data_IF_237009015564
#
_entry.id   IF_237009015564
#
_cell.length_a   1.000
_cell.length_b   1.000
_cell.length_c   1.000
_cell.angle_alpha   90.00
_cell.angle_beta   90.00
_cell.angle_gamma   90.00
#
_symmetry.space_group_name_H-M   'P 1'
#
loop_
_entity.id
_entity.type
_entity.pdbx_description
1 polymer ?
#
# COMPACT_ATOMS: atom_id res chain seq x y z
N UNK A 1 5.86 11.86 -15.58
CA UNK A 1 6.67 10.98 -14.85
C UNK A 1 7.25 11.07 -13.45
N UNK A 2 7.27 10.72 -12.29
CA UNK A 2 8.42 11.13 -11.13
C UNK A 2 9.55 10.61 -11.17
N UNK A 3 10.67 11.36 -11.40
CA UNK A 3 12.20 10.69 -11.79
C UNK A 3 12.97 10.42 -10.79
N UNK A 4 12.81 10.13 -9.48
CA UNK A 4 13.71 9.88 -8.48
C UNK A 4 14.18 8.91 -8.17
N UNK A 5 13.77 7.35 -8.33
CA UNK A 5 14.53 6.54 -7.85
C UNK A 5 15.81 6.06 -9.35
N UNK A 6 16.77 5.86 -8.75
CA UNK A 6 17.54 5.17 -9.65
C UNK A 6 17.47 3.74 -10.37
N UNK A 7 18.14 4.33 -11.58
CA UNK A 7 17.70 2.19 -12.52
C UNK A 7 19.38 1.81 -12.35
N UNK A 8 18.23 0.27 -11.41
CA UNK A 8 19.60 -0.49 -11.15
C UNK A 8 18.89 -2.07 -12.31
N UNK A 9 20.20 -2.79 -12.99
CA UNK A 9 19.43 -3.81 -13.59
C UNK A 9 18.90 -4.64 -12.62
N UNK A 10 19.22 -4.80 -11.38
CA UNK A 10 18.70 -6.01 -10.53
C UNK A 10 17.82 -5.13 -8.86
N UNK A 11 17.98 -3.69 -8.93
CA UNK A 11 17.50 -3.17 -7.62
C UNK A 11 16.74 -1.80 -7.53
N UNK A 12 15.81 -1.79 -7.12
CA UNK A 12 15.28 -0.06 -6.74
C UNK A 12 15.38 1.02 -5.48
N UNK A 13 16.24 1.54 -6.27
CA UNK A 13 17.18 2.44 -5.51
C UNK A 13 16.39 3.97 -5.23
N UNK A 14 16.23 4.24 -3.76
CA UNK A 14 15.73 5.58 -3.70
C UNK A 14 17.40 6.09 -3.23
N UNK A 15 18.06 6.85 -4.01
CA UNK A 15 18.52 8.02 -3.42
C UNK A 15 18.06 9.19 -2.18
N UNK A 16 18.44 9.34 -1.00
CA UNK A 16 18.40 10.07 -0.06
C UNK A 16 16.53 9.89 0.05
N UNK A 17 16.26 10.88 0.80
CA UNK A 17 14.56 11.01 1.41
C UNK A 17 13.70 12.25 0.72
N UNK A 18 12.58 11.72 0.27
CA UNK A 18 11.75 12.42 -0.48
C UNK A 18 10.08 12.24 0.21
N UNK A 19 10.43 12.99 1.26
CA UNK A 19 8.87 12.91 2.15
C UNK A 19 7.59 13.29 1.20
N UNK A 20 7.27 13.87 -0.21
CA UNK A 20 6.27 14.03 -0.32
C UNK A 20 6.14 13.14 -1.74
N UNK A 21 7.04 11.72 -1.40
CA UNK A 21 7.25 10.83 -2.74
C UNK A 21 6.93 10.01 -1.42
N UNK A 22 6.89 9.54 -0.12
CA UNK A 22 6.93 8.68 0.74
C UNK A 22 5.90 7.26 0.54
N UNK A 23 4.52 7.70 0.39
CA UNK A 23 3.72 6.88 -0.04
C UNK A 23 4.39 6.23 -1.41
N UNK A 24 4.52 6.75 -2.59
CA UNK A 24 5.23 5.90 -3.72
C UNK A 24 5.90 5.17 -3.12
N UNK A 25 7.27 5.49 -2.70
CA UNK A 25 8.47 4.30 -2.38
C UNK A 25 7.84 3.21 -0.99
N UNK A 26 6.54 3.31 -0.35
CA UNK A 26 6.49 2.49 0.48
C UNK A 26 5.57 1.19 -0.55
N UNK A 27 4.91 2.05 -1.60
CA UNK A 27 4.14 1.28 -2.72
C UNK A 27 5.55 0.10 -3.18
N UNK A 28 6.28 0.80 -3.88
CA UNK A 28 7.05 0.31 -4.68
C UNK A 28 8.06 -0.53 -4.29
N UNK A 29 8.66 -0.13 -2.93
CA UNK A 29 10.06 -1.39 -2.01
C UNK A 29 8.90 -2.01 -1.03
N UNK A 30 7.55 -2.85 -1.40
CA UNK A 30 6.82 -3.18 -0.64
C UNK A 30 7.83 -5.03 -0.64
N UNK A 31 7.61 -5.60 0.67
CA UNK A 31 8.08 -6.85 0.36
C UNK A 31 6.57 -8.01 0.46
N UNK A 32 6.66 -9.40 -0.05
CA UNK A 32 6.11 -10.49 0.66
C UNK A 32 6.23 -11.73 0.53
N UNK A 33 5.58 -12.65 0.56
CA UNK A 33 5.95 -14.19 0.47
C UNK A 33 4.62 -14.67 0.24
N UNK A 34 3.89 -14.45 -0.13
CA UNK A 34 2.72 -15.08 -0.97
C UNK A 34 1.72 -15.32 0.52
N UNK A 35 2.37 -15.25 1.43
CA UNK A 35 1.26 -15.64 2.64
C UNK A 35 0.95 -14.43 3.08
N UNK A 36 2.04 -13.34 3.38
CA UNK A 36 1.85 -12.44 3.98
C UNK A 36 2.72 -10.99 3.10
N UNK A 37 2.51 -10.11 3.13
CA UNK A 37 2.78 -8.97 2.47
C UNK A 37 3.08 -7.48 3.20
N UNK A 38 3.80 -6.46 3.48
CA UNK A 38 3.63 -5.41 4.15
C UNK A 38 4.59 -4.03 2.97
N UNK A 39 3.67 -3.27 3.06
CA UNK A 39 4.41 -1.80 2.26
C UNK A 39 5.58 -1.78 3.07
N UNK A 40 6.63 -0.65 2.59
CA UNK A 40 7.94 -0.27 2.79
C UNK A 40 7.55 1.09 3.73
N UNK A 41 6.58 0.93 4.60
CA UNK A 41 6.67 1.71 6.15
C UNK A 41 8.12 1.53 6.75
N UNK A 42 8.33 2.85 7.58
CA UNK A 42 8.86 3.04 8.36
C UNK A 42 8.67 2.31 9.76
N UNK A 43 9.49 1.51 10.63
CA UNK A 43 9.30 0.93 11.57
C UNK A 43 9.40 1.96 12.66
N UNK A 44 9.87 2.86 12.42
CA UNK A 44 10.35 3.85 13.79
C UNK A 44 8.65 5.16 13.55
N UNK A 45 8.56 6.02 14.44
CA UNK A 45 7.38 6.92 14.44
C UNK A 45 7.92 7.99 13.64
N UNK A 46 7.08 7.43 11.91
CA UNK A 46 7.10 8.61 11.00
C UNK A 46 5.77 9.55 11.31
N UNK A 47 5.74 10.79 10.94
CA UNK A 47 4.71 11.60 11.15
C UNK A 47 4.14 12.51 9.85
N UNK A 48 4.80 12.00 8.84
CA UNK A 48 4.26 12.95 7.41
C UNK A 48 3.18 11.52 6.95
N UNK A 49 3.39 12.24 5.35
CA UNK A 49 2.21 11.50 4.69
C UNK A 49 2.28 10.37 4.18
N UNK A 50 1.84 9.06 4.86
CA UNK A 50 1.87 7.68 4.86
C UNK A 50 0.87 6.71 4.87
N UNK A 51 1.04 5.86 3.97
CA UNK A 51 -0.05 4.51 4.39
C UNK A 51 0.58 3.12 4.92
N UNK A 52 0.23 2.71 6.36
CA UNK A 52 0.78 1.96 6.80
C UNK A 52 -0.17 0.48 6.55
N UNK A 53 0.55 -0.40 5.89
CA UNK A 53 -0.13 -1.78 5.49
C UNK A 53 0.46 -2.61 5.83
N UNK A 54 -0.29 -3.73 6.21
CA UNK A 54 0.17 -5.23 6.14
C UNK A 54 -0.83 -6.22 6.18
N UNK A 55 -0.71 -7.39 5.40
CA UNK A 55 -1.69 -7.70 4.76
C UNK A 55 -1.20 -9.22 5.01
N UNK A 56 -2.32 -10.23 5.53
CA UNK A 56 -2.34 -11.90 5.60
C UNK A 56 -3.37 -12.42 4.57
N UNK A 57 -3.14 -12.82 3.60
CA UNK A 57 -3.84 -13.52 2.51
C UNK A 57 -4.70 -14.70 3.35
N UNK A 58 -5.62 -14.39 2.43
CA UNK A 58 -7.15 -14.79 3.22
C UNK A 58 -7.87 -14.06 4.69
N UNK A 59 -7.24 -13.23 4.93
CA UNK A 59 -7.84 -12.61 5.98
C UNK A 59 -7.96 -11.35 5.45
N UNK A 60 -9.44 -11.08 5.43
CA UNK A 60 -10.42 -9.44 5.23
C UNK A 60 -11.20 -9.85 5.95
N UNK A 61 -12.20 -8.37 6.08
CA UNK A 61 -13.11 -7.97 7.09
C UNK A 61 -14.15 -7.63 5.51
N UNK A 62 -15.21 -8.17 6.59
CA UNK A 62 -16.89 -8.28 5.09
C UNK A 62 -16.92 -6.55 5.30
N UNK A 63 -16.14 -5.76 4.63
CA UNK A 63 -17.29 -4.43 4.72
C UNK A 63 -18.53 -3.90 4.87
N UNK A 64 -19.06 -3.53 5.29
CA UNK A 64 -20.61 -3.20 5.09
C UNK A 64 -20.98 -2.38 3.66
N UNK A 65 -21.52 -2.90 2.73
CA UNK A 65 -21.50 -1.91 1.14
C UNK A 65 -22.06 -0.42 1.21
N UNK A 66 -21.48 0.34 1.26
CA UNK A 66 -21.90 1.65 1.28
C UNK A 66 -21.60 2.56 -0.51
N UNK A 67 -22.41 2.82 -1.32
CA UNK A 67 -23.14 2.89 -2.32
C UNK A 67 -23.88 4.68 -2.15
N UNK A 68 -23.47 5.52 -3.10
CA UNK A 68 -24.28 6.37 -3.61
C UNK A 68 -26.07 6.21 -3.79
N UNK A 69 -26.51 5.36 -4.56
CA UNK A 69 -27.91 4.63 -4.13
C UNK A 69 -27.76 3.17 -4.89
N UNK A 70 -28.91 2.49 -3.68
CA UNK A 70 -29.00 1.28 -3.61
C UNK A 70 -29.52 0.64 -5.39
N UNK A 71 -28.61 -0.25 -5.73
CA UNK A 71 -29.60 -1.79 -6.82
C UNK A 71 -29.92 -2.90 -6.52
N UNK A 72 -30.99 -3.39 -6.94
CA UNK A 72 -31.37 -4.93 -6.78
C UNK A 72 -29.96 -5.75 -7.29
N UNK A 73 -29.22 -6.64 -6.23
CA UNK A 73 -28.15 -7.17 -6.94
C UNK A 73 -26.93 -7.00 -6.01
N UNK A 74 -26.91 -5.68 -5.11
CA UNK A 74 -26.09 -5.33 -4.42
C UNK A 74 -25.77 -6.15 -3.14
N UNK A 75 -24.58 -6.83 -2.51
CA UNK A 75 -24.16 -7.72 -1.68
C UNK A 75 -24.41 -6.83 -0.55
N UNK A 76 -24.37 -7.20 0.50
CA UNK A 76 -24.30 -6.76 1.81
C UNK A 76 -23.65 -6.43 2.58
N UNK A 77 -22.34 -6.93 1.84
CA UNK A 77 -20.87 -6.52 2.24
C UNK A 77 -19.77 -6.86 0.95
N UNK A 78 -18.77 -5.95 0.62
CA UNK A 78 -17.63 -6.06 0.47
C UNK A 78 -16.26 -6.97 1.32
N UNK A 79 -15.78 -8.24 0.37
CA UNK A 79 -14.75 -9.07 0.75
C UNK A 79 -13.82 -8.40 -0.53
#
# INVERSE_FOLDING_TARGET
>A
MKNYIIHDEWKIIEKDFHPAENRITESLLSIGNGRTGQRANFEEKYTGDSLRGSYVAGVYYPDKTRVGWWKNGYPEYFA
#
